data_IF_159557087540
#
_entry.id   IF_159557087540
#
_cell.length_a   1.000
_cell.length_b   1.000
_cell.length_c   1.000
_cell.angle_alpha   90.00
_cell.angle_beta   90.00
_cell.angle_gamma   90.00
#
_symmetry.space_group_name_H-M   'P 1'
#
loop_
_entity.id
_entity.type
_entity.pdbx_description
1 polymer ?
#
# COMPACT_ATOMS: atom_id res chain seq x y z
N UNK A 1 11.92 -15.67 9.77
CA UNK A 1 11.39 -14.26 10.57
C UNK A 1 10.37 -13.60 10.34
N UNK A 2 9.24 -13.16 10.94
CA UNK A 2 8.25 -12.68 11.11
C UNK A 2 8.14 -11.88 9.90
N UNK A 3 7.25 -11.38 8.97
CA UNK A 3 6.78 -10.21 7.81
C UNK A 3 6.47 -8.95 8.65
N UNK A 4 7.35 -7.80 8.63
CA UNK A 4 6.61 -6.25 9.41
C UNK A 4 6.10 -5.83 8.40
N UNK A 5 5.10 -4.96 8.35
CA UNK A 5 4.64 -4.04 7.79
C UNK A 5 4.19 -2.82 8.60
N UNK A 6 4.68 -1.70 8.04
CA UNK A 6 4.75 -0.48 8.54
C UNK A 6 3.86 0.68 7.92
N UNK A 7 2.67 0.85 8.66
CA UNK A 7 2.05 2.13 7.52
C UNK A 7 2.45 3.23 8.21
N UNK A 8 3.09 3.97 7.33
CA UNK A 8 3.64 5.21 8.37
C UNK A 8 2.63 6.63 7.87
N UNK A 9 2.38 7.28 8.99
CA UNK A 9 1.67 8.60 9.34
C UNK A 9 2.26 9.58 8.55
N UNK A 10 2.13 9.76 7.29
CA UNK A 10 2.76 10.53 6.47
C UNK A 10 1.49 12.41 6.24
N UNK A 11 0.71 12.08 7.43
CA UNK A 11 -0.52 12.70 6.72
C UNK A 11 -1.36 12.73 5.43
N UNK A 12 -1.50 13.34 4.76
CA UNK A 12 -2.51 12.97 3.38
C UNK A 12 -1.34 12.22 2.46
N UNK A 13 -1.39 10.80 1.75
CA UNK A 13 -0.97 10.43 1.03
C UNK A 13 -0.59 8.65 1.99
N UNK A 14 0.42 8.01 1.26
CA UNK A 14 0.35 6.61 1.50
C UNK A 14 2.39 5.86 1.37
N UNK A 15 2.73 5.86 2.68
CA UNK A 15 3.76 5.24 2.70
C UNK A 15 4.13 3.82 3.64
N UNK A 16 4.59 3.23 3.50
CA UNK A 16 4.59 1.67 3.80
C UNK A 16 5.86 0.93 3.63
N UNK A 17 5.93 0.52 4.82
CA UNK A 17 7.68 0.44 5.15
C UNK A 17 7.07 -1.32 5.19
N UNK A 18 7.97 -2.19 4.01
CA UNK A 18 7.78 -3.60 4.26
C UNK A 18 9.20 -4.33 5.11
N UNK A 19 9.35 -5.22 5.98
CA UNK A 19 10.41 -5.92 6.43
C UNK A 19 10.17 -7.44 6.17
N UNK A 20 10.72 -7.98 4.80
CA UNK A 20 10.46 -9.31 4.59
C UNK A 20 11.26 -10.04 5.68
N UNK A 21 10.75 -11.33 5.82
CA UNK A 21 11.36 -12.55 6.40
C UNK A 21 12.52 -13.31 5.77
N UNK A 22 13.12 -12.83 4.69
CA UNK A 22 14.64 -13.17 4.42
C UNK A 22 15.38 -11.97 5.12
N UNK A 23 15.00 -10.28 5.96
CA UNK A 23 15.84 -9.38 6.50
C UNK A 23 15.74 -8.08 4.99
N UNK A 24 14.68 -8.38 3.69
CA UNK A 24 14.78 -7.28 2.53
C UNK A 24 13.99 -6.39 3.22
N UNK A 25 14.62 -5.11 2.64
CA UNK A 25 13.60 -3.91 3.05
C UNK A 25 12.75 -3.06 1.64
N UNK A 26 11.50 -2.90 1.21
CA UNK A 26 10.80 -2.27 0.30
C UNK A 26 9.95 -1.16 0.92
N UNK A 27 9.77 -0.33 0.41
CA UNK A 27 9.20 0.96 0.67
C UNK A 27 8.12 1.05 -0.45
N UNK A 28 6.27 0.48 -0.19
CA UNK A 28 5.65 1.38 -1.14
C UNK A 28 4.80 2.33 -0.64
N UNK A 29 5.35 2.89 -2.05
CA UNK A 29 4.98 4.45 -2.13
C UNK A 29 5.80 5.25 -0.50
N UNK A 30 6.10 6.94 -1.40
CA UNK A 30 6.13 7.80 -0.78
C UNK A 30 5.74 8.75 -0.49
N UNK A 31 5.48 9.70 0.78
CA UNK A 31 5.20 11.19 0.47
C UNK A 31 6.36 11.90 2.13
N UNK A 32 7.09 12.49 1.57
CA UNK A 32 7.82 12.61 2.53
C UNK A 32 7.70 14.34 2.22
N UNK A 33 6.64 15.16 3.08
CA UNK A 33 6.85 16.64 2.75
C UNK A 33 7.62 17.35 3.49
N UNK A 34 8.10 18.86 4.04
CA UNK A 34 8.86 19.69 4.87
C UNK A 34 8.16 19.62 5.99
N UNK A 35 7.07 19.34 6.45
CA UNK A 35 6.31 19.20 7.70
C UNK A 35 6.37 18.20 8.50
N UNK A 36 6.72 16.92 7.74
CA UNK A 36 6.81 15.66 7.92
C UNK A 36 7.85 15.23 8.29
N UNK A 37 8.95 15.43 7.17
CA UNK A 37 10.39 14.59 6.98
C UNK A 37 10.71 14.52 8.08
N UNK A 38 11.47 15.40 9.06
CA UNK A 38 12.01 14.91 10.11
C UNK A 38 11.61 13.89 10.71
N UNK A 39 10.44 13.49 11.18
CA UNK A 39 9.30 12.63 11.98
C UNK A 39 9.56 11.35 10.99
N UNK A 40 9.22 11.47 9.24
CA UNK A 40 9.42 10.51 8.75
C UNK A 40 10.97 9.23 8.47
N UNK A 41 11.56 10.54 8.44
CA UNK A 41 12.87 9.52 8.16
C UNK A 41 13.36 8.96 9.56
N UNK A 42 13.27 10.17 10.83
CA UNK A 42 14.08 9.47 12.17
C UNK A 42 12.89 7.65 12.28
N UNK A 43 11.51 7.84 11.60
CA UNK A 43 10.69 6.57 11.78
C UNK A 43 11.92 5.31 11.00
N UNK A 44 11.80 6.27 9.53
CA UNK A 44 12.80 5.19 8.70
C UNK A 44 14.07 4.59 9.40
N UNK A 45 14.76 5.38 10.44
CA UNK A 45 15.50 5.20 10.52
C UNK A 45 15.94 4.82 11.90
N UNK A 46 15.08 4.42 11.81
CA UNK A 46 14.55 3.23 13.60
C UNK A 46 14.61 2.03 13.22
N UNK A 47 13.63 1.89 12.15
CA UNK A 47 12.97 0.22 11.31
C UNK A 47 14.11 0.03 10.79
N UNK A 48 14.89 0.45 10.10
CA UNK A 48 16.09 0.08 9.07
C UNK A 48 17.57 0.44 9.45
N UNK A 49 17.80 0.10 11.30
CA UNK A 49 18.91 -0.10 11.89
C UNK A 49 19.66 -1.09 10.93
N UNK A 50 21.17 -0.66 11.35
CA UNK A 50 22.01 -1.45 10.82
C UNK A 50 23.08 -1.49 10.41
N UNK A 51 24.43 -1.81 9.98
CA UNK A 51 25.79 -1.26 10.22
C UNK A 51 25.50 -0.37 8.63
N UNK A 52 24.40 -0.58 7.43
CA UNK A 52 24.33 -0.01 6.24
C UNK A 52 23.03 0.46 6.12
N UNK A 53 22.03 1.20 6.83
CA UNK A 53 20.62 1.07 6.03
C UNK A 53 20.50 1.26 4.84
N UNK A 54 19.44 0.96 4.41
CA UNK A 54 18.70 0.96 3.11
C UNK A 54 17.68 0.61 2.62
N UNK A 55 16.86 0.93 1.16
CA UNK A 55 15.56 0.41 0.94
C UNK A 55 15.98 -0.10 -0.03
N UNK A 56 15.78 -1.61 0.18
CA UNK A 56 16.23 -2.65 -1.61
C UNK A 56 15.40 -2.34 -2.58
N UNK A 57 14.26 -2.33 -2.38
CA UNK A 57 13.15 -1.93 -3.43
C UNK A 57 11.90 -1.14 -2.87
N UNK A 58 12.17 0.20 -4.10
CA UNK A 58 10.98 0.98 -3.63
C UNK A 58 10.00 0.83 -4.77
N UNK A 59 8.68 0.70 -4.40
CA UNK A 59 7.44 0.35 -5.22
C UNK A 59 6.38 1.42 -5.01
N UNK A 60 6.32 2.09 -6.73
CA UNK A 60 5.52 3.19 -6.94
C UNK A 60 4.55 2.90 -7.10
N UNK A 61 2.84 3.02 -6.37
CA UNK A 61 2.01 2.28 -6.84
C UNK A 61 1.29 2.74 -8.18
N UNK A 62 1.42 4.03 -7.86
CA UNK A 62 1.45 5.07 -9.19
C UNK A 62 2.05 6.35 -9.02
N UNK A 63 1.77 6.99 -10.28
CA UNK A 63 3.16 8.21 -10.49
C UNK A 63 2.58 9.25 -9.66
N UNK A 64 1.56 9.82 -8.86
CA UNK A 64 0.93 11.07 -7.65
C UNK A 64 1.51 11.01 -7.31
N UNK A 65 1.66 12.37 -6.53
CA UNK A 65 2.49 13.40 -6.10
C UNK A 65 2.29 12.73 -4.24
N UNK A 66 1.65 12.60 -3.99
CA UNK A 66 1.34 11.52 -2.42
C UNK A 66 1.79 10.07 -2.63
N UNK A 67 2.00 9.54 -3.55
CA UNK A 67 2.62 8.51 -3.79
C UNK A 67 4.24 8.54 -3.93
N UNK A 68 4.87 9.31 -4.44
CA UNK A 68 6.42 9.18 -4.80
C UNK A 68 7.10 10.99 -4.49
N UNK A 69 6.16 11.95 -3.81
CA UNK A 69 6.78 12.79 -3.00
C UNK A 69 8.20 12.45 -2.16
N UNK A 70 9.09 13.45 -2.24
CA UNK A 70 10.15 13.13 -1.32
C UNK A 70 11.15 11.44 -1.41
N UNK A 71 10.99 10.86 -2.62
CA UNK A 71 11.63 9.64 -2.59
C UNK A 71 13.07 10.08 -3.16
N UNK A 72 13.65 11.23 -3.46
CA UNK A 72 15.19 11.74 -3.14
C UNK A 72 15.45 11.99 -2.13
N UNK A 73 14.49 12.78 -1.11
CA UNK A 73 15.19 12.54 0.14
C UNK A 73 15.33 11.10 0.93
N UNK A 74 14.36 10.36 0.37
CA UNK A 74 14.79 8.71 1.39
C UNK A 74 15.44 8.46 0.86
N UNK A 75 16.09 8.66 -0.48
CA UNK A 75 16.89 7.88 -1.50
C UNK A 75 18.97 8.01 -1.25
N UNK A 76 18.58 9.59 -0.69
CA UNK A 76 19.92 10.33 0.24
C UNK A 76 20.43 10.01 1.55
N UNK A 77 19.60 9.83 2.22
CA UNK A 77 19.15 8.98 3.83
C UNK A 77 19.18 7.42 3.68
N UNK A 78 18.56 6.95 3.20
CA UNK A 78 18.74 5.18 2.76
C UNK A 78 18.64 4.90 1.43
N UNK A 79 19.73 4.63 1.15
CA UNK A 79 19.77 4.48 -0.51
C UNK A 79 18.95 3.54 -0.95
N UNK A 80 18.18 3.53 -1.80
CA UNK A 80 17.10 2.66 -2.49
C UNK A 80 18.06 2.69 -3.66
N UNK A 81 18.27 0.59 -4.11
CA UNK A 81 18.51 -0.22 -4.61
C UNK A 81 17.78 -0.28 -6.02
N UNK A 82 16.84 -0.41 -6.27
CA UNK A 82 15.79 -0.67 -7.38
C UNK A 82 14.55 0.07 -6.95
N UNK A 83 13.76 0.43 -8.60
CA UNK A 83 12.37 0.92 -8.41
C UNK A 83 11.55 -0.16 -9.00
N UNK A 84 10.40 -0.38 -8.27
CA UNK A 84 9.69 -0.95 -9.18
C UNK A 84 8.19 -0.38 -9.51
N UNK A 85 7.87 -0.11 -10.77
CA UNK A 85 6.67 0.97 -11.30
C UNK A 85 5.59 0.09 -12.22
N UNK A 86 4.75 0.83 -12.12
CA UNK A 86 3.70 0.44 -13.51
C UNK A 86 3.98 0.80 -14.90
N UNK A 87 4.90 1.59 -14.85
CA UNK A 87 5.12 2.45 -16.28
C UNK A 87 4.21 3.31 -16.96
N UNK A 88 3.17 3.25 -15.84
CA UNK A 88 1.95 4.60 -16.37
C UNK A 88 2.74 5.58 -15.73
N UNK A 89 2.66 7.16 -16.89
CA UNK A 89 2.56 8.14 -16.40
C UNK A 89 1.65 8.77 -15.24
N UNK A 90 2.02 9.38 -14.42
CA UNK A 90 1.26 10.42 -13.25
C UNK A 90 0.18 11.14 -13.90
N UNK A 91 -0.47 11.81 -12.99
CA UNK A 91 -1.53 13.12 -13.42
C UNK A 91 -0.82 14.20 -13.62
N UNK A 92 0.78 14.14 -13.10
CA UNK A 92 1.70 15.26 -13.30
C UNK A 92 2.70 15.58 -13.62
N UNK A 93 3.16 15.21 -15.16
CA UNK A 93 4.39 14.81 -15.18
C UNK A 93 5.31 15.83 -15.58
N UNK A 94 4.99 16.70 -14.94
CA UNK A 94 6.13 18.08 -15.12
C UNK A 94 6.11 18.48 -13.58
N UNK A 95 5.47 18.10 -12.87
CA UNK A 95 5.94 18.55 -11.27
C UNK A 95 7.30 18.53 -10.80
N UNK A 96 7.45 19.09 -9.78
CA UNK A 96 8.66 18.75 -8.80
C UNK A 96 9.02 17.29 -9.24
N UNK A 97 8.05 16.98 -7.95
CA UNK A 97 8.10 15.39 -6.98
C UNK A 97 8.11 14.56 -8.27
N UNK A 98 7.75 14.55 -9.65
CA UNK A 98 7.47 13.54 -10.94
C UNK A 98 9.16 13.52 -11.45
N UNK A 99 9.72 14.59 -11.44
CA UNK A 99 11.03 14.78 -12.06
C UNK A 99 12.00 14.40 -10.88
N UNK A 100 12.18 14.44 -9.91
CA UNK A 100 13.17 13.72 -8.83
C UNK A 100 12.78 12.49 -8.50
N UNK A 101 11.21 12.06 -8.67
CA UNK A 101 10.97 10.40 -8.28
C UNK A 101 11.67 9.84 -10.23
N UNK A 102 11.40 10.17 -11.27
CA UNK A 102 11.97 10.13 -12.66
C UNK A 102 13.90 10.08 -12.52
N UNK A 103 13.87 10.73 -11.92
CA UNK A 103 15.72 10.74 -11.90
C UNK A 103 16.06 9.50 -10.85
N UNK A 104 15.91 9.25 -9.61
CA UNK A 104 15.96 8.31 -8.97
C UNK A 104 16.24 7.00 -9.28
N UNK A 105 14.56 7.19 -9.94
CA UNK A 105 14.44 5.92 -11.01
C UNK A 105 15.34 5.46 -11.86
N UNK A 106 15.49 6.20 -12.85
CA UNK A 106 17.08 6.30 -13.58
C UNK A 106 18.11 6.15 -12.97
N UNK A 107 18.70 6.35 -12.10
CA UNK A 107 20.11 6.36 -11.51
C UNK A 107 20.42 5.03 -11.02
N UNK A 108 18.99 4.32 -10.09
CA UNK A 108 18.88 3.01 -9.00
C UNK A 108 18.90 2.05 -10.39
N UNK A 109 18.02 2.32 -11.46
CA UNK A 109 17.17 0.85 -12.24
C UNK A 109 15.75 1.04 -11.82
N UNK A 110 15.01 0.48 -12.84
CA UNK A 110 13.62 -0.31 -12.60
C UNK A 110 13.21 -1.23 -13.10
N UNK A 111 12.38 -1.59 -12.77
CA UNK A 111 11.18 -2.69 -13.23
C UNK A 111 9.88 -2.61 -13.66
N UNK A 112 9.40 -2.46 -14.25
CA UNK A 112 7.87 -2.49 -14.67
C UNK A 112 7.12 -3.88 -14.52
N UNK A 113 6.63 -3.90 -13.08
CA UNK A 113 6.02 -5.36 -12.80
C UNK A 113 4.49 -5.48 -13.72
N UNK A 114 4.04 -6.75 -13.25
CA UNK A 114 3.11 -6.94 -14.18
C UNK A 114 2.20 -7.95 -13.73
N UNK A 115 0.96 -7.87 -13.81
CA UNK A 115 -0.29 -8.73 -13.21
C UNK A 115 0.62 -10.28 -13.17
N UNK A 116 0.53 -10.92 -12.03
CA UNK A 116 1.23 -12.27 -11.98
C UNK A 116 2.34 -12.39 -12.06
N UNK A 117 2.94 -11.38 -11.61
CA UNK A 117 4.28 -11.30 -11.01
C UNK A 117 4.19 -11.87 -9.17
N UNK A 118 5.23 -12.58 -9.09
CA UNK A 118 5.30 -13.12 -8.24
C UNK A 118 6.81 -13.54 -7.58
N UNK A 119 6.99 -12.67 -6.22
CA UNK A 119 8.53 -12.62 -5.33
C UNK A 119 8.58 -12.93 -4.71
N UNK A 120 9.85 -14.00 -4.33
CA UNK A 120 9.87 -14.51 -2.76
C UNK A 120 10.76 -14.17 -2.01
N UNK A 121 10.43 -14.04 -0.65
CA UNK A 121 11.55 -13.15 0.07
C UNK A 121 11.56 -14.06 1.48
N UNK A 122 12.32 -15.60 1.63
CA UNK A 122 12.08 -16.51 2.97
C UNK A 122 10.68 -17.16 2.69
N UNK A 123 9.81 -16.68 3.99
CA UNK A 123 8.90 -16.90 4.25
C UNK A 123 7.31 -15.77 3.52
N UNK A 124 8.22 -14.76 3.21
CA UNK A 124 7.14 -13.65 2.69
C UNK A 124 6.95 -13.86 0.97
N UNK A 125 6.39 -13.75 0.22
CA UNK A 125 5.41 -13.73 -1.12
C UNK A 125 4.84 -12.16 -1.01
N UNK A 126 5.38 -11.86 -2.46
CA UNK A 126 4.31 -10.70 -2.81
C UNK A 126 4.33 -10.91 -4.18
N UNK A 127 2.85 -10.94 -4.48
CA UNK A 127 2.22 -11.03 -5.82
C UNK A 127 1.41 -10.06 -5.90
N UNK A 128 1.89 -9.91 -7.06
CA UNK A 128 1.08 -8.42 -8.29
C UNK A 128 -0.40 -9.01 -8.90
N UNK A 129 -1.22 -8.20 -8.76
CA UNK A 129 -2.88 -8.43 -8.63
C UNK A 129 -3.12 -7.60 -9.71
N UNK A 130 -2.57 -6.61 -9.60
CA UNK A 130 -3.03 -5.81 -10.89
C UNK A 130 -1.93 -4.85 -11.38
N UNK A 131 -1.48 -4.22 -12.64
CA UNK A 131 -0.32 -3.16 -12.74
C UNK A 131 -1.00 -2.72 -14.10
N UNK A 132 -0.36 -2.08 -14.93
CA UNK A 132 -0.35 -1.19 -16.06
C UNK A 132 -1.03 -2.85 -17.17
N UNK A 133 -2.65 -2.06 -17.49
CA UNK A 133 -3.61 -3.10 -18.54
C UNK A 133 -4.08 -2.58 -19.55
N UNK A 134 -3.94 -2.96 -20.61
CA UNK A 134 -5.14 -1.93 -21.54
C UNK A 134 -6.69 -2.36 -21.70
N UNK A 135 -6.75 -3.20 -20.90
CA UNK A 135 -8.10 -3.19 -20.06
C UNK A 135 -8.74 -2.62 -19.24
N UNK A 136 -7.77 -1.90 -18.94
CA UNK A 136 -8.52 -0.49 -17.78
C UNK A 136 -8.39 1.01 -18.14
N UNK A 137 -8.85 1.84 -17.92
CA UNK A 137 -8.91 3.43 -18.24
C UNK A 137 -6.95 3.49 -17.96
N UNK A 138 -6.60 4.59 -18.69
CA UNK A 138 -5.32 5.24 -19.18
C UNK A 138 -4.94 6.09 -17.93
N UNK A 139 -5.47 5.86 -16.88
CA UNK A 139 -5.47 7.13 -15.57
C UNK A 139 -4.67 6.38 -14.54
N UNK A 140 -3.68 7.26 -13.73
CA UNK A 140 -2.99 6.60 -12.61
C UNK A 140 -3.39 5.74 -11.57
N UNK A 141 -4.23 5.75 -11.31
CA UNK A 141 -5.20 5.40 -10.21
C UNK A 141 -5.58 3.48 -10.95
N UNK A 142 -6.11 3.82 -11.88
CA UNK A 142 -6.86 2.23 -12.10
C UNK A 142 -5.45 1.64 -12.54
N UNK A 143 -4.45 1.91 -12.98
CA UNK A 143 -3.83 1.28 -13.27
C UNK A 143 -2.29 1.08 -11.99
N UNK A 144 -2.38 1.30 -11.14
CA UNK A 144 -2.15 1.39 -9.55
C UNK A 144 -1.70 -0.14 -9.59
N UNK A 145 -0.12 -0.36 -8.53
CA UNK A 145 -0.10 -1.66 -8.67
C UNK A 145 -0.67 -1.77 -7.24
N UNK A 146 -0.79 -3.38 -7.49
CA UNK A 146 -2.07 -4.01 -6.27
C UNK A 146 -1.46 -5.16 -5.87
N UNK A 147 -0.53 -5.03 -4.60
CA UNK A 147 0.41 -6.33 -4.40
C UNK A 147 -0.64 -6.44 -3.21
N UNK A 148 -0.27 -8.33 -2.79
CA UNK A 148 -0.72 -9.29 -1.99
C UNK A 148 0.32 -9.43 -1.15
N UNK A 149 0.69 -9.00 -0.35
CA UNK A 149 1.78 -9.78 1.00
C UNK A 149 1.25 -11.21 1.64
N UNK A 150 1.90 -11.87 1.67
CA UNK A 150 1.89 -13.23 2.13
C UNK A 150 2.61 -13.47 2.70
N UNK A 151 2.53 -14.42 4.08
CA UNK A 151 3.62 -15.06 5.14
C UNK A 151 3.15 -16.21 4.56
N UNK A 152 3.74 -16.87 4.99
CA UNK A 152 3.51 -19.07 5.09
C UNK A 152 4.01 -19.22 6.26
N UNK A 153 3.61 -19.49 7.20
CA UNK A 153 3.73 -20.33 8.33
C UNK A 153 3.82 -21.20 8.32
N UNK A 154 4.09 -22.17 9.43
CA UNK A 154 3.53 -23.64 9.24
C UNK A 154 2.60 -24.30 9.23
N UNK A 155 1.65 -23.61 9.50
CA UNK A 155 0.26 -23.87 9.79
C UNK A 155 -1.31 -23.03 9.22
N UNK A 156 -0.44 -21.53 9.44
CA UNK A 156 -1.26 -20.63 8.91
C UNK A 156 -0.60 -19.96 7.93
N UNK A 157 -1.81 -19.20 6.80
CA UNK A 157 -0.99 -18.19 6.02
C UNK A 157 -1.91 -16.62 6.12
N UNK A 158 -1.10 -15.27 6.65
CA UNK A 158 -1.80 -14.65 7.44
C UNK A 158 -0.89 -13.13 5.87
N UNK A 159 -1.61 -12.76 5.52
CA UNK A 159 -1.60 -11.81 4.17
C UNK A 159 -2.58 -10.02 4.47
N UNK A 160 -1.43 -9.66 4.39
CA UNK A 160 -1.73 -7.94 3.77
C UNK A 160 -2.10 -7.05 2.35
N UNK A 161 -3.30 -6.73 2.30
CA UNK A 161 -3.34 -6.16 0.30
C UNK A 161 -2.83 -4.46 0.47
N UNK A 162 -2.14 -4.10 0.07
CA UNK A 162 -2.24 -2.72 -0.31
C UNK A 162 -2.39 -2.25 -1.81
N UNK A 163 -3.49 -1.82 -2.14
CA UNK A 163 -4.32 -1.58 -3.41
C UNK A 163 -3.70 -0.42 -4.48
N UNK A 164 -3.08 0.77 -3.49
CA UNK A 164 -2.58 2.02 -4.10
C UNK A 164 -3.46 2.41 -4.45
N UNK A 165 -4.34 3.21 -5.63
CA UNK A 165 -6.08 3.97 -5.66
C UNK A 165 -6.10 3.63 -6.09
N UNK A 166 -6.46 2.27 -6.62
CA UNK A 166 -7.77 1.65 -7.73
C UNK A 166 -9.23 1.52 -7.54
N UNK A 167 -9.74 1.65 -8.19
CA UNK A 167 -11.23 1.94 -8.25
C UNK A 167 -12.02 0.68 -8.34
N UNK A 168 -13.26 0.93 -8.51
CA UNK A 168 -14.05 0.18 -8.44
C UNK A 168 -13.63 -0.83 -9.73
N UNK A 169 -13.79 0.04 -10.73
CA UNK A 169 -13.45 -0.84 -12.29
C UNK A 169 -12.13 -1.75 -12.37
N UNK A 170 -11.44 -1.51 -11.54
CA UNK A 170 -9.93 -1.97 -11.41
C UNK A 170 -10.19 -2.87 -10.77
N UNK A 171 -11.12 -3.48 -9.72
CA UNK A 171 -11.48 -4.27 -9.13
C UNK A 171 -12.31 -5.56 -9.68
N UNK A 172 -13.24 -4.65 -10.48
CA UNK A 172 -14.23 -5.53 -11.41
C UNK A 172 -13.37 -6.56 -12.48
N UNK A 173 -12.20 -6.03 -13.00
CA UNK A 173 -10.81 -6.19 -13.39
C UNK A 173 -10.55 -7.35 -12.71
N UNK A 174 -9.69 -7.16 -11.75
CA UNK A 174 -9.65 -8.47 -11.21
C UNK A 174 -9.94 -9.44 -10.86
N UNK A 175 -11.08 -9.15 -10.60
CA UNK A 175 -11.94 -10.27 -10.05
C UNK A 175 -12.46 -11.46 -11.47
N UNK A 176 -12.11 -10.89 -12.82
CA UNK A 176 -11.81 -11.78 -13.73
C UNK A 176 -10.79 -12.73 -13.65
N UNK A 177 -10.10 -12.58 -12.95
CA UNK A 177 -8.59 -13.26 -13.55
C UNK A 177 -8.17 -14.38 -12.23
N UNK A 178 -8.85 -13.43 -10.59
CA UNK A 178 -8.69 -14.16 -9.75
C UNK A 178 -9.87 -14.67 -8.55
N UNK A 179 -9.92 -15.71 -8.32
CA UNK A 179 -11.02 -16.37 -7.48
C UNK A 179 -11.26 -15.68 -5.99
N UNK A 180 -12.03 -15.50 -5.31
CA UNK A 180 -12.65 -14.84 -4.08
C UNK A 180 -11.79 -15.10 -3.27
N UNK A 181 -11.29 -16.22 -3.56
CA UNK A 181 -10.80 -17.06 -2.63
C UNK A 181 -8.80 -16.90 -2.34
N UNK A 182 -8.41 -16.16 -3.35
CA UNK A 182 -7.13 -15.50 -3.91
C UNK A 182 -7.18 -14.20 -3.58
N UNK A 183 -8.28 -13.37 -3.41
CA UNK A 183 -8.42 -12.45 -2.95
C UNK A 183 -8.20 -12.20 -1.38
N UNK A 184 -8.88 -13.00 -0.79
CA UNK A 184 -9.03 -12.35 0.60
C UNK A 184 -7.61 -12.38 1.33
N UNK A 185 -7.73 -11.58 2.55
CA UNK A 185 -6.90 -11.02 3.17
C UNK A 185 -7.19 -10.48 4.54
N UNK A 186 -6.19 -10.99 5.54
CA UNK A 186 -6.48 -10.62 7.16
C UNK A 186 -6.23 -9.12 7.29
N UNK A 187 -5.41 -8.02 6.29
CA UNK A 187 -5.32 -6.80 7.01
C UNK A 187 -5.84 -6.15 4.85
N UNK A 188 -6.09 -5.18 5.17
CA UNK A 188 -6.54 -4.48 4.12
C UNK A 188 -6.26 -2.90 4.21
N UNK A 189 -5.29 -2.28 3.06
CA UNK A 189 -5.12 -1.02 3.22
C UNK A 189 -5.65 -0.50 2.44
N UNK A 190 -6.84 0.93 3.23
CA UNK A 190 -7.43 1.41 2.03
C UNK A 190 -7.42 1.75 1.28
N UNK A 191 -8.05 1.57 -0.15
CA UNK A 191 -7.70 2.08 -1.70
C UNK A 191 -7.83 3.51 -1.19
N UNK A 192 -7.20 4.39 -2.43
CA UNK A 192 -7.47 5.92 -2.02
C UNK A 192 -7.71 6.79 -0.70
N UNK A 193 -6.83 6.26 -0.21
CA UNK A 193 -7.10 6.96 1.30
C UNK A 193 -8.54 7.11 1.88
N UNK A 194 -9.09 6.19 1.65
CA UNK A 194 -10.68 5.87 1.98
C UNK A 194 -11.73 6.70 1.24
N UNK A 195 -11.28 6.68 -0.18
CA UNK A 195 -12.14 7.58 -1.23
C UNK A 195 -13.49 6.26 -1.58
N UNK A 196 -14.46 6.96 -1.86
CA UNK A 196 -15.58 6.13 -2.17
C UNK A 196 -15.23 5.83 -3.67
N UNK A 197 -14.40 6.64 -4.53
CA UNK A 197 -14.18 5.59 -5.43
C UNK A 197 -14.02 4.04 -5.80
N UNK A 198 -13.37 3.88 -4.44
CA UNK A 198 -13.37 2.15 -4.29
C UNK A 198 -14.51 1.50 -4.83
N UNK A 199 -15.38 2.11 -4.29
CA UNK A 199 -17.09 1.36 -4.68
C UNK A 199 -17.91 1.76 -5.78
N UNK A 200 -17.63 3.19 -5.93
CA UNK A 200 -18.34 3.67 -7.16
C UNK A 200 -18.18 2.66 -8.45
N UNK A 201 -19.15 2.45 -8.78
CA UNK A 201 -19.42 2.10 -10.09
C UNK A 201 -20.00 2.52 -11.18
N UNK A 202 -19.21 3.50 -11.92
CA UNK A 202 -19.75 4.20 -13.19
C UNK A 202 -20.44 3.43 -14.07
N UNK A 203 -20.66 2.22 -14.05
CA UNK A 203 -22.12 1.36 -14.82
C UNK A 203 -23.34 1.23 -14.08
N UNK A 204 -23.09 1.16 -12.87
CA UNK A 204 -24.75 1.58 -11.79
C UNK A 204 -24.56 2.87 -10.68
N UNK A 205 -24.61 3.85 -11.08
CA UNK A 205 -25.07 4.95 -10.28
C UNK A 205 -25.61 4.77 -9.12
N UNK A 206 -26.63 4.38 -9.29
CA UNK A 206 -27.65 3.58 -8.14
C UNK A 206 -27.01 2.81 -7.03
N UNK A 207 -26.08 1.98 -7.02
CA UNK A 207 -25.59 1.22 -6.34
C UNK A 207 -24.08 1.04 -6.01
N UNK A 208 -23.35 0.77 -5.14
CA UNK A 208 -21.86 0.51 -5.14
C UNK A 208 -21.75 -0.75 -5.12
N UNK A 209 -20.75 -0.93 -5.85
CA UNK A 209 -19.68 -2.23 -6.43
C UNK A 209 -19.17 -2.89 -4.73
N UNK A 210 -19.68 -3.70 -3.85
CA UNK A 210 -18.89 -4.09 -2.70
C UNK A 210 -18.54 -5.33 -3.06
N UNK A 211 -18.86 -6.34 -3.84
CA UNK A 211 -18.40 -7.65 -4.29
C UNK A 211 -16.49 -7.99 -3.78
N UNK A 212 -15.85 -7.09 -4.51
CA UNK A 212 -14.63 -7.02 -4.17
C UNK A 212 -14.12 -6.74 -2.32
N UNK A 213 -14.84 -6.13 -1.63
CA UNK A 213 -14.89 -5.88 -0.17
C UNK A 213 -15.25 -7.21 0.53
N UNK A 214 -16.35 -7.51 -0.14
CA UNK A 214 -16.86 -8.93 0.53
C UNK A 214 -15.97 -10.47 0.03
N UNK A 215 -15.10 -10.08 -0.99
CA UNK A 215 -14.19 -11.32 -1.56
C UNK A 215 -13.09 -11.01 -0.64
N UNK A 216 -12.28 -9.83 -0.64
CA UNK A 216 -11.36 -9.86 0.83
C UNK A 216 -11.51 -10.28 2.10
N UNK A 217 -12.90 -9.74 2.75
CA UNK A 217 -13.50 -10.19 3.89
C UNK A 217 -12.28 -9.79 4.98
N UNK A 218 -11.68 -9.05 4.94
CA UNK A 218 -10.22 -8.59 5.81
C UNK A 218 -10.68 -8.39 7.28
N UNK A 219 -9.90 -9.08 8.43
CA UNK A 219 -9.82 -8.85 9.84
C UNK A 219 -10.24 -6.98 10.03
N UNK A 220 -9.26 -6.86 9.46
CA UNK A 220 -9.22 -5.19 9.63
C UNK A 220 -8.71 -4.24 8.93
N UNK A 221 -9.32 -3.32 8.50
CA UNK A 221 -8.64 -2.37 7.57
C UNK A 221 -7.98 -1.58 7.78
N UNK A 222 -6.59 -1.18 7.38
CA UNK A 222 -6.17 0.45 7.77
C UNK A 222 -6.46 1.74 6.36
N UNK A 223 -6.45 2.60 7.12
CA UNK A 223 -6.96 4.16 6.20
C UNK A 223 -5.39 4.54 6.69
N UNK A 224 -4.57 4.92 5.54
CA UNK A 224 -3.29 5.97 5.69
C UNK A 224 -4.24 7.33 5.12
N UNK A 225 -4.08 8.20 6.19
CA UNK A 225 -4.95 9.59 6.27
C UNK A 225 -4.60 10.60 7.00
N UNK A 226 -4.79 11.88 6.52
CA UNK A 226 -4.34 12.61 7.35
C UNK A 226 -5.22 14.24 7.16
N UNK A 227 -5.22 15.65 7.40
CA UNK A 227 -5.82 16.21 7.18
C UNK A 227 -5.80 16.82 5.57
N UNK A 228 -6.80 16.70 4.76
CA UNK A 228 -6.83 16.77 3.24
C UNK A 228 -8.18 17.87 2.80
N UNK A 229 -7.42 18.35 1.56
CA UNK A 229 -8.53 19.12 0.74
C UNK A 229 -9.80 18.56 0.25
N UNK A 230 -9.21 16.97 0.20
CA UNK A 230 -10.49 16.11 -0.56
C UNK A 230 -11.61 15.59 0.47
N UNK A 231 -11.34 15.66 1.18
CA UNK A 231 -11.86 15.41 2.29
C UNK A 231 -12.25 13.90 2.69
N UNK A 232 -11.29 13.22 2.61
CA UNK A 232 -10.96 12.05 2.60
C UNK A 232 -10.10 11.49 4.07
N UNK A 233 -10.87 10.51 4.72
CA UNK A 233 -11.53 9.30 3.97
C UNK A 233 -13.49 9.53 4.25
N UNK A 234 -13.69 9.36 2.85
CA UNK A 234 -15.43 9.53 2.57
C UNK A 234 -16.44 8.77 3.74
N UNK A 235 -16.95 9.52 4.21
CA UNK A 235 -17.64 8.62 5.39
C UNK A 235 -18.86 7.15 4.95
N UNK A 236 -19.18 7.48 3.76
CA UNK A 236 -19.47 6.33 2.99
C UNK A 236 -18.58 5.02 3.04
N UNK A 237 -17.41 5.24 2.33
CA UNK A 237 -16.49 4.64 2.05
C UNK A 237 -15.89 3.93 3.64
N UNK A 238 -15.97 4.92 4.52
CA UNK A 238 -16.11 4.12 6.28
C UNK A 238 -16.93 2.95 6.69
N UNK A 239 -18.28 3.54 6.49
CA UNK A 239 -19.12 2.79 6.74
C UNK A 239 -19.23 1.57 6.09
N UNK A 240 -18.69 1.27 4.57
CA UNK A 240 -18.35 -0.20 3.95
C UNK A 240 -17.36 -0.98 4.83
N UNK A 241 -16.70 0.06 4.45
CA UNK A 241 -14.77 -0.77 5.47
C UNK A 241 -14.96 -1.73 6.91
N UNK A 242 -16.17 -0.51 7.29
CA UNK A 242 -17.09 -0.88 8.74
C UNK A 242 -17.44 -2.40 8.83
N UNK A 243 -18.14 -2.17 7.58
CA UNK A 243 -19.66 -3.39 7.59
C UNK A 243 -18.93 -4.72 7.29
N UNK A 244 -17.78 -4.43 6.34
CA UNK A 244 -17.63 -5.59 5.52
C UNK A 244 -15.93 -6.40 6.59
N UNK A 245 -15.47 -5.89 7.20
CA UNK A 245 -14.36 -6.11 7.86
C UNK A 245 -14.29 -6.64 9.21
N UNK A 246 -13.94 -7.81 9.70
CA UNK A 246 -14.31 -8.81 10.96
C UNK A 246 -14.57 -8.08 11.90
N UNK A 247 -13.01 -8.22 12.27
CA UNK A 247 -12.54 -6.92 13.53
C UNK A 247 -11.55 -8.17 13.95
N UNK A 248 -10.84 -7.20 14.85
CA UNK A 248 -9.73 -7.99 15.41
C UNK A 248 -10.12 -8.74 16.55
N UNK A 249 -9.46 -9.42 17.83
CA UNK A 249 -9.71 -9.81 18.72
C UNK A 249 -9.93 -9.02 19.57
N UNK A 250 -9.82 -7.66 19.59
CA UNK A 250 -10.03 -6.39 20.34
C UNK A 250 -11.10 -5.65 19.94
N UNK A 251 -12.08 -6.24 18.62
CA UNK A 251 -13.35 -5.97 18.26
C UNK A 251 -13.29 -4.62 16.93
N UNK A 252 -11.93 -4.14 16.58
CA UNK A 252 -10.88 -3.00 16.07
C UNK A 252 -11.62 -3.59 14.55
N UNK A 253 -12.49 -2.49 13.86
CA UNK A 253 -12.65 -3.11 12.32
C UNK A 253 -11.53 -2.42 11.48
N UNK A 254 -11.23 -0.89 11.57
CA UNK A 254 -10.92 0.43 11.37
C UNK A 254 -9.65 0.78 12.32
N UNK A 255 -8.17 1.17 11.76
CA UNK A 255 -7.30 1.83 12.28
C UNK A 255 -6.84 2.76 11.12
N UNK A 256 -7.01 4.22 11.64
CA UNK A 256 -6.79 5.10 10.33
C UNK A 256 -4.88 5.92 10.92
N UNK A 257 -4.16 6.33 10.14
CA UNK A 257 -2.63 7.21 10.67
C UNK A 257 -3.17 8.23 11.48
N UNK A 258 -4.03 8.90 11.15
CA UNK A 258 -4.42 10.62 11.69
C UNK A 258 -4.72 10.11 13.26
N UNK A 259 -5.24 8.90 13.10
CA UNK A 259 -5.53 9.03 14.65
C UNK A 259 -5.32 7.69 15.72
N UNK A 260 -4.06 7.28 14.81
CA UNK A 260 -3.14 6.52 15.79
C UNK A 260 -1.40 6.32 15.85
N UNK A 261 -1.65 6.84 14.62
CA UNK A 261 0.14 7.60 14.44
C UNK A 261 0.61 5.92 13.45
N UNK A 262 2.13 5.97 13.65
CA UNK A 262 2.56 4.74 12.80
C UNK A 262 2.09 3.65 12.96
N UNK A 263 1.19 2.66 12.36
CA UNK A 263 0.70 1.31 12.96
C UNK A 263 1.75 0.52 11.97
N UNK A 264 2.34 -0.35 13.06
CA UNK A 264 3.46 -1.85 12.77
C UNK A 264 1.99 -3.10 12.36
N UNK A 265 2.05 -3.70 11.68
CA UNK A 265 1.65 -5.12 11.43
C UNK A 265 2.80 -6.25 11.79
N UNK A 266 2.64 -7.20 12.13
CA UNK A 266 3.25 -8.36 12.21
C UNK A 266 2.94 -9.13 11.63
N UNK A 267 3.29 -9.87 10.32
CA UNK A 267 2.45 -11.58 10.27
C UNK A 267 3.33 -12.65 10.80
N UNK A 268 2.90 -13.45 12.07
CA UNK A 268 3.73 -14.06 12.30
C UNK A 268 4.31 -15.44 12.07
N UNK A 269 5.36 -15.99 12.50
CA UNK A 269 6.11 -17.12 12.12
C UNK A 269 5.24 -18.41 12.60
N UNK A 270 4.48 -18.56 13.39
CA UNK A 270 3.25 -19.17 14.29
C UNK A 270 2.30 -19.19 13.71
N UNK A 271 1.68 -18.02 12.81
CA UNK A 271 0.75 -18.21 12.26
C UNK A 271 0.21 -16.78 13.14
N UNK A 272 -1.20 -16.23 12.76
CA UNK A 272 -1.60 -15.20 13.13
C UNK A 272 -0.82 -14.04 13.29
N UNK A 273 -1.77 -12.85 13.17
CA UNK A 273 -0.83 -11.39 13.34
C UNK A 273 -1.32 -10.89 14.58
N UNK A 274 -0.95 -9.05 14.71
CA UNK A 274 -0.92 -8.33 15.60
C UNK A 274 -0.61 -7.13 14.96
N UNK A 275 -0.77 -6.34 15.73
CA UNK A 275 -0.81 -4.66 15.79
C UNK A 275 -0.47 -3.73 16.76
N UNK A 276 0.59 -3.04 16.53
CA UNK A 276 0.98 -1.92 17.66
C UNK A 276 0.59 -0.55 17.13
N UNK A 277 0.74 0.66 17.61
CA UNK A 277 0.41 2.09 16.60
C UNK A 277 1.43 2.71 18.17
N UNK A 278 1.99 3.49 17.14
CA UNK A 278 2.75 4.88 18.12
C UNK A 278 2.27 6.05 17.63
N UNK A 279 1.70 6.70 18.36
CA UNK A 279 1.93 7.99 17.85
C UNK A 279 3.27 9.41 18.06
N UNK A 280 3.35 9.67 17.10
CA UNK A 280 4.37 10.45 16.84
C UNK A 280 4.51 11.95 17.88
#
# INVERSE_FOLDING_TARGET
MPTEIHFIDVGYGNMTLLKLSDGSSFLYDCNVTNENEKDVLGYLGKQLSGSCPHIDVFICSHRDADHMRGIKKVHENFPVRAVWDSGVTGTTPDSPEYLEYMNVRRTVGYREVKRGDKFEHGNTILKVLNSKNDELPGNANSQSIVIKIVHLSKNVICSCLLPGDTNAVTWKNIGRYYPNTSLSCDILLASHHGSTTYFDDPSDNEHYYTDHIKAKSPDMTIISVGSNAHGHPDKKAVEFYEKYSRGSDKGNKILTTDKNGNIRLVLKDGGGWETTHTKI
#
